data_IF_181739747572
#
_entry.id   IF_181739747572
#
_cell.length_a   1.000
_cell.length_b   1.000
_cell.length_c   1.000
_cell.angle_alpha   90.00
_cell.angle_beta   90.00
_cell.angle_gamma   90.00
#
_symmetry.space_group_name_H-M   'P 1'
#
loop_
_entity.id
_entity.type
_entity.pdbx_description
1 polymer ?
#
# COMPACT_ATOMS: atom_id res chain seq x y z
N UNK A 1 -13.79 -21.85 -24.04
CA UNK A 1 -14.54 -21.16 -22.70
C UNK A 1 -13.40 -21.76 -21.29
N UNK A 2 -12.41 -20.89 -21.27
CA UNK A 2 -12.38 -21.51 -19.75
C UNK A 2 -11.35 -20.70 -18.86
N UNK A 3 -11.80 -19.26 -18.87
CA UNK A 3 -10.71 -18.64 -18.08
C UNK A 3 -11.68 -17.67 -17.33
N UNK A 4 -13.20 -18.00 -16.89
CA UNK A 4 -14.02 -16.90 -15.83
C UNK A 4 -14.15 -17.85 -15.17
N UNK A 5 -13.80 -19.07 -14.22
CA UNK A 5 -13.60 -19.44 -13.03
C UNK A 5 -12.26 -19.56 -12.30
N UNK A 6 -11.51 -19.20 -12.97
CA UNK A 6 -10.12 -19.05 -12.20
C UNK A 6 -9.90 -17.67 -11.50
N UNK A 7 -10.25 -17.01 -12.61
CA UNK A 7 -10.01 -15.29 -12.13
C UNK A 7 -11.38 -15.39 -11.41
N UNK A 8 -12.28 -15.85 -10.73
CA UNK A 8 -13.65 -16.03 -9.68
C UNK A 8 -12.69 -16.13 -8.23
N UNK A 9 -12.15 -17.42 -8.19
CA UNK A 9 -11.05 -17.76 -7.27
C UNK A 9 -9.75 -17.24 -6.57
N UNK A 10 -9.39 -16.30 -7.84
CA UNK A 10 -7.93 -15.66 -7.50
C UNK A 10 -8.49 -14.32 -6.82
N UNK A 11 -9.12 -13.31 -7.54
CA UNK A 11 -10.22 -12.60 -6.96
C UNK A 11 -10.42 -12.30 -5.49
N UNK A 12 -11.32 -13.62 -5.38
CA UNK A 12 -11.75 -13.98 -3.75
C UNK A 12 -11.24 -14.23 -2.94
N UNK A 13 -9.65 -15.14 -3.51
CA UNK A 13 -8.71 -15.21 -2.39
C UNK A 13 -7.76 -13.75 -2.24
N UNK A 14 -7.72 -13.21 -3.46
CA UNK A 14 -6.95 -11.77 -3.18
C UNK A 14 -7.86 -10.76 -1.96
N UNK A 15 -9.68 -10.70 -1.83
CA UNK A 15 -10.22 -10.16 -0.97
C UNK A 15 -10.33 -10.67 0.37
N UNK A 16 -10.13 -11.82 0.46
CA UNK A 16 -9.94 -12.71 2.02
C UNK A 16 -8.35 -11.99 2.54
N UNK A 17 -7.48 -12.05 1.47
CA UNK A 17 -6.38 -12.10 1.68
C UNK A 17 -5.75 -10.23 2.21
N UNK A 18 -6.47 -9.66 1.53
CA UNK A 18 -6.94 -8.55 1.53
C UNK A 18 -7.54 -7.29 3.03
N UNK A 19 -9.11 -8.59 2.99
CA UNK A 19 -9.27 -7.88 4.65
C UNK A 19 -8.51 -8.68 5.81
N UNK A 20 -7.95 -9.76 5.66
CA UNK A 20 -6.88 -10.24 6.66
C UNK A 20 -5.95 -9.29 6.83
N UNK A 21 -5.06 -8.94 6.14
CA UNK A 21 -4.28 -7.68 6.06
C UNK A 21 -4.58 -6.46 6.47
N UNK A 22 -6.06 -5.92 6.22
CA UNK A 22 -6.97 -4.96 7.10
C UNK A 22 -7.04 -5.05 8.56
N UNK A 23 -7.61 -6.22 8.67
CA UNK A 23 -7.72 -6.18 9.95
C UNK A 23 -6.88 -6.70 10.36
N UNK A 24 -5.85 -7.28 10.13
CA UNK A 24 -4.19 -7.17 11.34
C UNK A 24 -3.50 -5.70 11.29
N UNK A 25 -3.84 -5.27 10.21
CA UNK A 25 -3.53 -3.24 10.40
C UNK A 25 -4.11 -2.97 11.50
N UNK A 26 -5.69 -2.95 11.65
CA UNK A 26 -6.89 -2.52 12.67
C UNK A 26 -6.16 -2.99 13.97
N UNK A 27 -5.85 -4.56 14.18
CA UNK A 27 -5.79 -5.22 14.94
C UNK A 27 -4.61 -4.80 15.46
N UNK A 28 -3.29 -5.09 15.31
CA UNK A 28 -2.02 -4.75 15.83
C UNK A 28 -1.93 -3.35 16.37
N UNK A 29 -2.23 -2.47 15.88
CA UNK A 29 -2.76 -1.16 17.02
C UNK A 29 -1.28 -0.62 17.73
N UNK A 30 0.13 -1.34 16.77
CA UNK A 30 1.63 -1.24 17.18
C UNK A 30 1.90 -0.23 17.05
N UNK A 31 2.59 0.52 18.33
CA UNK A 31 3.15 2.23 18.08
C UNK A 31 4.04 1.70 17.24
N UNK A 32 4.78 0.43 17.01
CA UNK A 32 6.11 0.46 16.74
C UNK A 32 5.94 0.42 14.97
N UNK A 33 4.97 -0.09 14.52
CA UNK A 33 4.57 -0.27 13.19
C UNK A 33 3.81 1.03 12.67
N UNK A 34 3.10 1.74 13.53
CA UNK A 34 2.76 2.91 13.03
C UNK A 34 3.64 3.96 13.42
N UNK A 35 4.88 4.14 13.94
CA UNK A 35 5.76 4.84 13.89
C UNK A 35 6.68 4.88 12.58
N UNK A 36 7.39 3.18 12.39
CA UNK A 36 7.64 2.85 10.98
C UNK A 36 6.79 3.71 9.74
N UNK A 37 5.25 3.76 9.75
CA UNK A 37 4.59 3.45 8.43
C UNK A 37 4.71 5.16 8.49
N UNK A 38 4.35 5.94 9.55
CA UNK A 38 4.77 7.13 9.77
C UNK A 38 6.24 7.91 9.23
N UNK A 39 7.15 7.41 9.40
CA UNK A 39 8.51 7.74 9.28
C UNK A 39 8.76 7.42 7.57
N UNK A 40 8.15 6.54 7.08
CA UNK A 40 8.28 6.15 5.84
C UNK A 40 7.26 6.77 4.72
N UNK A 41 5.87 7.05 5.64
CA UNK A 41 5.20 8.11 5.13
C UNK A 41 5.80 9.25 4.64
N UNK A 42 6.55 9.84 5.36
CA UNK A 42 7.32 11.42 5.60
C UNK A 42 8.51 11.34 4.43
N UNK A 43 9.34 9.85 4.32
CA UNK A 43 10.54 10.27 3.11
C UNK A 43 9.56 10.09 1.78
N UNK A 44 8.59 9.31 1.93
CA UNK A 44 7.92 9.39 0.38
C UNK A 44 7.18 10.50 0.59
N UNK A 45 6.85 11.81 1.32
CA UNK A 45 6.35 13.07 0.70
C UNK A 45 7.47 13.87 0.59
N UNK A 46 8.68 13.72 1.28
CA UNK A 46 9.85 14.28 1.35
C UNK A 46 10.08 14.11 -0.42
N UNK A 47 10.48 12.80 -0.89
CA UNK A 47 11.06 12.39 -2.04
C UNK A 47 10.35 12.92 -3.32
N UNK A 48 8.65 12.95 -3.27
CA UNK A 48 7.89 13.44 -4.13
C UNK A 48 8.22 15.07 -4.34
N UNK A 49 8.31 15.60 -3.04
CA UNK A 49 8.58 16.93 -3.29
C UNK A 49 9.77 17.25 -3.91
N UNK A 50 11.12 16.55 -3.76
CA UNK A 50 12.13 16.73 -4.73
C UNK A 50 11.60 16.21 -5.92
N UNK A 51 11.21 15.20 -6.30
CA UNK A 51 11.03 14.75 -7.68
C UNK A 51 9.67 16.17 -8.27
N UNK A 52 8.93 16.46 -7.76
CA UNK A 52 8.51 18.07 -8.13
C UNK A 52 9.03 19.09 -8.60
N UNK A 53 10.08 19.48 -7.60
CA UNK A 53 11.03 20.65 -7.80
C UNK A 53 12.01 20.15 -8.72
N UNK A 54 12.69 19.20 -9.42
CA UNK A 54 13.38 18.18 -10.19
C UNK A 54 12.74 18.42 -11.29
N UNK A 55 11.66 18.11 -11.65
CA UNK A 55 10.56 17.94 -12.54
C UNK A 55 10.50 19.45 -13.15
N UNK A 56 9.88 20.61 -12.39
CA UNK A 56 9.85 21.87 -12.23
C UNK A 56 11.95 22.80 -13.02
N UNK A 57 12.35 22.44 -12.42
CA UNK A 57 13.45 22.59 -12.46
C UNK A 57 14.01 22.48 -13.83
N UNK A 58 14.01 20.90 -14.53
CA UNK A 58 14.70 20.47 -15.03
C UNK A 58 13.42 20.24 -17.04
N UNK A 59 13.05 21.14 -16.72
CA UNK A 59 11.92 21.91 -17.69
C UNK A 59 12.68 23.01 -17.95
#
# INVERSE_FOLDING_TARGET
MKSSNQNNVEGKIHRVKGKIKENIGKIVNNPDLETEGKNENLKGKIQEKIGQVKKIIGK
#
